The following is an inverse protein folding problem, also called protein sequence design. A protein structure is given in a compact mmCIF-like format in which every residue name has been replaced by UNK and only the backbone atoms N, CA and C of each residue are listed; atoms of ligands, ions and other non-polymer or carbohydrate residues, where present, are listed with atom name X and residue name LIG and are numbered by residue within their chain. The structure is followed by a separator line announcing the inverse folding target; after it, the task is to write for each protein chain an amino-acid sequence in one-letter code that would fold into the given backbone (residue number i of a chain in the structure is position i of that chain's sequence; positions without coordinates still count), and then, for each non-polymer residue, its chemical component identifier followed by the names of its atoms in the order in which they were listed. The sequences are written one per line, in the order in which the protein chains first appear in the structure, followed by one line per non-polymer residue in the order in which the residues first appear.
data_IF_774933373685
#
_entry.id   IF_774933373685
#
_cell.length_a   1.000
_cell.length_b   1.000
_cell.length_c   1.000
_cell.angle_alpha   90.00
_cell.angle_beta   90.00
_cell.angle_gamma   90.00
#
_symmetry.space_group_name_H-M   'P 1'
#
loop_
_entity.id
_entity.type
_entity.pdbx_description
1 polymer ?
#
# COMPACT_ATOMS: atom_id res chain seq x y z
N UNK A 1 23.30 -18.01 8.08
CA UNK A 1 22.64 -17.04 8.95
C UNK A 1 22.97 -15.40 8.38
N UNK A 2 21.98 -14.85 7.41
CA UNK A 2 22.01 -13.57 6.97
C UNK A 2 21.92 -12.47 7.84
N UNK A 3 22.24 -11.58 7.51
CA UNK A 3 22.68 -9.96 7.88
C UNK A 3 21.28 -9.89 8.70
N UNK A 4 20.60 -9.59 9.49
CA UNK A 4 19.71 -8.70 9.73
C UNK A 4 19.64 -7.26 9.37
N UNK A 5 18.43 -6.97 8.81
CA UNK A 5 18.13 -6.03 7.72
C UNK A 5 17.12 -5.33 9.11
N UNK A 6 17.33 -4.05 9.29
CA UNK A 6 16.64 -2.90 10.09
C UNK A 6 15.43 -1.84 9.06
N UNK A 7 14.45 -1.97 8.65
CA UNK A 7 13.78 -1.21 8.39
C UNK A 7 13.94 0.27 8.60
N UNK A 8 14.48 0.51 9.70
CA UNK A 8 14.92 2.19 9.94
C UNK A 8 16.11 2.80 9.58
N UNK A 9 16.91 1.73 8.84
CA UNK A 9 18.64 1.85 8.30
C UNK A 9 18.46 1.77 6.90
N UNK A 10 16.59 1.81 6.14
CA UNK A 10 16.92 1.49 5.01
C UNK A 10 15.75 2.65 3.88
N UNK A 11 15.98 3.54 4.96
CA UNK A 11 15.06 4.83 4.54
C UNK A 11 15.84 5.41 2.71
N UNK A 12 16.79 5.54 2.53
CA UNK A 12 17.37 5.85 1.09
C UNK A 12 16.79 4.68 0.36
N UNK A 13 16.60 3.73 0.34
CA UNK A 13 16.59 2.79 -0.31
C UNK A 13 15.31 3.04 -0.35
N UNK A 14 14.34 3.13 -0.25
CA UNK A 14 12.31 3.05 -0.28
C UNK A 14 12.59 4.27 -0.89
N UNK A 15 13.02 5.50 -0.83
CA UNK A 15 13.30 6.51 -1.40
C UNK A 15 13.91 6.65 -2.57
N UNK A 16 14.55 5.84 -3.37
CA UNK A 16 14.84 5.31 -4.51
C UNK A 16 13.56 4.52 -5.18
N UNK A 17 12.73 3.42 -4.69
CA UNK A 17 11.87 2.66 -4.93
C UNK A 17 10.44 3.45 -4.80
N UNK A 18 10.29 4.68 -4.58
CA UNK A 18 9.41 5.55 -3.95
C UNK A 18 9.58 6.68 -5.41
N UNK A 19 10.44 6.87 -5.83
CA UNK A 19 10.74 8.00 -6.72
C UNK A 19 10.70 7.00 -8.54
N UNK A 20 10.66 5.81 -8.32
CA UNK A 20 10.46 4.86 -9.32
C UNK A 20 9.35 4.92 -9.60
N UNK A 21 8.19 4.65 -8.56
CA UNK A 21 6.99 4.91 -8.93
C UNK A 21 6.10 6.05 -8.99
N UNK A 22 6.96 7.36 -8.92
CA UNK A 22 6.80 8.51 -8.78
C UNK A 22 6.34 8.75 -10.31
N UNK A 23 7.66 8.22 -11.21
CA UNK A 23 7.97 8.25 -12.58
C UNK A 23 7.07 7.38 -13.27
N UNK A 24 6.57 5.89 -12.98
CA UNK A 24 5.79 5.25 -13.46
C UNK A 24 4.28 5.51 -13.07
N UNK A 25 3.85 6.16 -12.05
CA UNK A 25 2.43 5.81 -11.77
C UNK A 25 2.26 7.52 -11.23
N UNK A 26 0.82 7.49 -11.36
CA UNK A 26 0.47 8.91 -10.84
C UNK A 26 0.54 8.79 -9.20
N UNK A 27 1.36 9.18 -8.23
CA UNK A 27 1.93 9.46 -6.97
C UNK A 27 1.43 11.34 -7.00
N UNK A 28 0.48 11.33 -5.57
CA UNK A 28 0.29 12.76 -5.51
C UNK A 28 0.11 12.99 -3.92
N UNK A 29 0.21 14.59 -3.47
CA UNK A 29 0.25 14.77 -2.04
C UNK A 29 -0.90 14.24 -1.21
N UNK A 30 -1.55 14.16 -0.45
CA UNK A 30 -2.83 14.36 0.09
C UNK A 30 -2.71 14.91 1.57
N UNK A 31 -3.12 15.77 2.42
CA UNK A 31 -3.64 16.30 3.22
C UNK A 31 -4.67 16.15 4.40
N UNK A 32 -5.31 14.87 3.95
CA UNK A 32 -6.13 14.57 4.79
C UNK A 32 -5.91 14.27 5.82
N UNK A 33 -6.41 14.40 7.24
CA UNK A 33 -6.01 13.82 8.68
C UNK A 33 -6.75 12.65 8.93
N UNK A 34 -6.59 12.05 9.93
CA UNK A 34 -7.12 10.15 10.17
C UNK A 34 -8.91 10.93 10.14
N UNK A 35 -9.06 11.82 11.31
CA UNK A 35 -10.29 12.39 11.65
C UNK A 35 -11.34 12.57 10.44
N UNK A 36 -10.63 13.33 9.31
CA UNK A 36 -11.61 13.61 8.28
C UNK A 36 -11.28 12.26 6.74
N UNK A 37 -10.83 11.39 7.17
CA UNK A 37 -11.18 10.19 6.40
C UNK A 37 -11.79 9.27 7.23
N UNK A 38 -12.45 9.16 8.59
CA UNK A 38 -13.12 8.71 9.15
C UNK A 38 -14.38 9.05 8.90
N UNK A 39 -14.69 10.66 9.21
CA UNK A 39 -15.78 11.56 9.14
C UNK A 39 -16.16 11.55 7.87
N UNK A 40 -15.80 10.91 6.18
CA UNK A 40 -16.07 10.64 4.97
C UNK A 40 -16.73 9.50 5.22
N UNK A 41 -18.34 9.45 4.65
CA UNK A 41 -18.93 7.72 4.21
C UNK A 41 -18.59 7.14 3.75
N UNK A 42 -17.17 6.96 3.71
CA UNK A 42 -16.65 6.03 2.82
C UNK A 42 -16.60 4.41 3.66
N UNK A 43 -16.99 3.37 2.58
CA UNK A 43 -16.64 2.21 3.18
C UNK A 43 -15.69 1.47 3.81
N UNK A 44 -16.08 1.20 4.95
CA UNK A 44 -14.83 0.32 5.78
C UNK A 44 -14.49 -0.68 5.05
N UNK A 45 -13.26 -1.00 5.10
CA UNK A 45 -13.10 -2.55 4.88
C UNK A 45 -13.23 -3.70 6.22
N UNK A 46 -13.00 -4.63 5.96
CA UNK A 46 -12.97 -5.82 7.42
C UNK A 46 -11.71 -5.41 8.62
N UNK A 47 -10.59 -4.78 8.20
CA UNK A 47 -9.92 -4.20 9.31
C UNK A 47 -10.16 -3.23 9.50
N UNK A 48 -10.98 -2.46 9.38
CA UNK A 48 -11.71 -0.61 10.09
C UNK A 48 -10.81 0.33 9.24
N UNK A 49 -9.82 -0.53 7.92
CA UNK A 49 -9.72 1.14 7.08
C UNK A 49 -10.84 1.39 6.34
N UNK A 50 -10.31 2.86 5.73
CA UNK A 50 -11.31 3.21 5.28
C UNK A 50 -10.77 3.36 3.74
N UNK A 51 -11.58 2.69 2.93
CA UNK A 51 -11.40 3.22 1.70
C UNK A 51 -11.59 4.96 0.98
N UNK A 52 -10.20 5.45 0.34
CA UNK A 52 -10.17 6.53 0.28
C UNK A 52 -10.64 7.01 -1.32
N UNK A 53 -11.62 8.29 -0.68
CA UNK A 53 -12.34 8.70 -1.66
C UNK A 53 -11.73 9.71 -2.81
N UNK A 54 -10.40 9.75 -2.96
CA UNK A 54 -9.31 10.51 -3.36
C UNK A 54 -9.75 12.16 -3.54
N UNK A 55 -10.21 12.54 -2.60
CA UNK A 55 -10.23 13.94 -2.72
C UNK A 55 -9.04 14.61 -2.88
N UNK A 56 -7.65 14.48 -2.65
CA UNK A 56 -6.57 15.41 -2.50
C UNK A 56 -6.11 15.00 -4.47
N UNK A 57 -6.58 13.97 -5.06
CA UNK A 57 -6.51 13.61 -6.41
C UNK A 57 -6.05 14.24 -7.26
N UNK A 58 -6.93 15.63 -7.22
CA UNK A 58 -6.87 16.56 -8.21
C UNK A 58 -6.16 18.27 -7.68
N UNK A 59 -5.72 17.76 -6.81
CA UNK A 59 -5.54 19.45 -6.60
C UNK A 59 -4.42 19.98 -7.49
N UNK A 60 -4.40 21.26 -7.79
CA UNK A 60 -3.67 21.98 -8.15
C UNK A 60 -2.67 22.22 -7.97
N UNK A 61 -1.32 22.84 -8.42
CA UNK A 61 0.02 23.46 -7.90
C UNK A 61 -0.06 24.13 -6.52
N UNK A 62 -1.13 25.06 -6.94
CA UNK A 62 -1.56 26.26 -6.05
C UNK A 62 -2.01 25.99 -4.99
N UNK A 63 -3.25 24.60 -5.08
CA UNK A 63 -3.59 24.41 -4.10
C UNK A 63 -2.55 23.51 -3.40
N UNK A 64 -2.14 22.59 -3.56
CA UNK A 64 -0.94 21.91 -3.27
C UNK A 64 -0.15 22.75 -2.49
N UNK A 65 0.71 24.13 -2.52
CA UNK A 65 1.46 24.47 -2.47
C UNK A 65 0.82 25.40 -1.29
N UNK A 66 -0.30 25.68 -1.60
CA UNK A 66 -1.09 26.32 -0.58
C UNK A 66 -1.23 25.41 0.78
N UNK A 67 -1.41 24.50 0.73
CA UNK A 67 -1.67 23.47 1.77
C UNK A 67 -0.41 22.89 2.11
N UNK A 68 0.37 23.40 1.63
CA UNK A 68 2.28 22.59 2.07
C UNK A 68 2.58 23.75 3.02
N UNK A 69 2.31 24.78 2.96
CA UNK A 69 2.40 25.82 3.71
C UNK A 69 1.78 25.96 5.63
N UNK A 70 0.60 24.73 5.58
CA UNK A 70 0.38 24.82 6.61
C UNK A 70 0.61 23.24 7.34
N UNK A 71 0.81 22.14 6.18
CA UNK A 71 1.71 20.98 6.90
C UNK A 71 2.04 20.06 6.12
N UNK A 72 2.89 19.26 6.09
CA UNK A 72 3.19 17.86 5.32
C UNK A 72 2.79 17.25 4.56
N UNK A 73 2.33 17.28 3.80
CA UNK A 73 1.60 15.78 2.69
C UNK A 73 1.68 14.47 3.19
N UNK A 74 1.42 13.85 3.05
CA UNK A 74 1.36 11.83 3.12
C UNK A 74 1.17 11.89 1.45
N UNK A 75 2.40 10.91 0.75
CA UNK A 75 2.40 10.45 -0.89
C UNK A 75 1.10 9.49 -0.57
N UNK A 76 0.22 9.15 -1.86
CA UNK A 76 -0.81 8.45 -2.03
C UNK A 76 -0.04 8.02 -3.81
N UNK A 77 -0.57 6.65 -3.56
CA UNK A 77 -0.30 6.45 -5.62
C UNK A 77 -1.79 5.76 -5.65
N UNK A 78 -2.15 6.16 -6.98
CA UNK A 78 -3.39 6.37 -7.40
C UNK A 78 -3.29 4.70 -7.85
N UNK A 79 -3.83 3.98 -7.79
CA UNK A 79 -4.76 2.50 -7.99
C UNK A 79 -5.42 2.51 -9.68
N UNK A 80 -5.62 2.15 -10.17
CA UNK A 80 -6.32 1.99 -11.75
C UNK A 80 -7.92 2.36 -11.17
N UNK A 81 -8.62 2.55 -12.45
CA UNK A 81 -9.84 2.64 -12.63
C UNK A 81 -10.74 0.83 -12.06
N UNK A 82 -11.68 1.26 -11.93
CA UNK A 82 -12.14 0.31 -11.66
C UNK A 82 -12.49 -0.99 -12.64
N UNK A 83 -12.43 -1.03 -13.50
CA UNK A 83 -12.36 -1.68 -14.51
C UNK A 83 -11.46 -2.54 -15.13
N UNK A 84 -10.30 -1.79 -14.55
CA UNK A 84 -8.84 -2.44 -14.77
C UNK A 84 -8.01 -2.43 -13.13
N UNK A 85 -8.62 -2.42 -12.24
CA UNK A 85 -8.11 -2.99 -11.15
C UNK A 85 -8.51 -4.01 -10.48
N UNK A 86 -8.51 -5.10 -10.71
CA UNK A 86 -8.45 -6.73 -10.83
C UNK A 86 -6.89 -7.11 -10.41
N UNK A 87 -7.11 -7.33 -9.54
CA UNK A 87 -5.53 -7.79 -9.13
C UNK A 87 -5.47 -9.49 -9.11
N UNK A 88 -5.24 -10.31 -9.50
CA UNK A 88 -5.05 -11.78 -9.46
C UNK A 88 -3.50 -12.21 -8.71
N UNK A 89 -3.58 -13.23 -7.79
CA UNK A 89 -2.37 -13.57 -7.13
C UNK A 89 -2.65 -14.75 -6.69
N UNK A 90 -1.81 -15.80 -6.08
CA UNK A 90 -1.99 -17.11 -6.04
C UNK A 90 -2.06 -17.26 -4.16
N UNK A 91 -2.26 -18.07 -3.80
CA UNK A 91 -2.66 -18.39 -2.79
C UNK A 91 -2.12 -19.77 -1.82
N UNK A 92 -1.10 -20.37 -1.09
CA UNK A 92 -1.19 -21.77 -1.36
C UNK A 92 -2.05 -21.97 -0.22
N UNK A 93 -2.78 -21.38 0.44
CA UNK A 93 -3.99 -22.01 0.91
C UNK A 93 -5.44 -22.20 0.39
N UNK A 94 -5.83 -20.68 -0.24
CA UNK A 94 -6.98 -20.36 -0.70
C UNK A 94 -7.20 -20.55 -2.20
N UNK A 95 -5.51 -20.69 -2.76
CA UNK A 95 -5.92 -21.34 -3.65
C UNK A 95 -6.08 -20.01 -5.49
N UNK A 96 -6.59 -19.43 -6.43
CA UNK A 96 -6.17 -18.28 -6.70
C UNK A 96 -7.52 -17.38 -6.19
N UNK A 97 -6.59 -16.40 -6.12
CA UNK A 97 -7.18 -15.23 -5.37
C UNK A 97 -7.32 -13.76 -6.50
N UNK A 98 -8.82 -13.07 -6.28
CA UNK A 98 -8.93 -12.18 -6.98
C UNK A 98 -9.76 -10.83 -5.93
N UNK A 99 -8.79 -9.53 -6.58
CA UNK A 99 -9.22 -8.48 -5.05
C UNK A 99 -9.67 -7.21 -6.39
N UNK A 100 -10.50 -6.16 -6.02
CA UNK A 100 -10.47 -5.35 -6.90
C UNK A 100 -9.87 -4.04 -6.10
N UNK A 101 -8.97 -3.28 -6.36
CA UNK A 101 -7.95 -2.72 -6.01
C UNK A 101 -8.56 -1.36 -5.49
N UNK A 102 -9.66 -0.85 -6.52
CA UNK A 102 -10.19 0.44 -6.27
C UNK A 102 -11.52 0.48 -5.83
N UNK A 103 -12.40 -0.64 -5.18
CA UNK A 103 -13.51 -1.13 -4.67
C UNK A 103 -12.75 -1.71 -3.24
N UNK A 104 -12.30 -2.19 -2.93
CA UNK A 104 -11.55 -2.92 -2.05
C UNK A 104 -10.56 -2.46 -0.95
N UNK A 105 -9.95 -1.15 -1.86
CA UNK A 105 -8.45 -0.34 -1.37
C UNK A 105 -8.51 1.07 -1.17
N UNK A 106 -8.93 1.24 -2.14
CA UNK A 106 -8.74 2.97 -3.02
C UNK A 106 -7.01 2.97 -2.85
N UNK A 107 -7.10 4.58 -3.24
CA UNK A 107 -5.83 5.16 -3.36
C UNK A 107 -5.09 4.74 -1.69
N UNK A 108 -3.70 4.21 -1.88
CA UNK A 108 -2.92 4.32 -0.72
C UNK A 108 -1.81 5.26 -0.31
N UNK A 109 -1.25 5.09 1.04
CA UNK A 109 -0.16 5.69 1.42
C UNK A 109 1.30 4.92 1.03
N UNK A 110 2.16 5.35 0.51
CA UNK A 110 3.50 4.84 0.39
C UNK A 110 4.30 5.66 1.30
N UNK A 111 4.10 6.95 1.71
CA UNK A 111 4.96 8.14 2.64
C UNK A 111 4.13 8.72 3.30
N UNK A 112 4.46 8.40 4.62
CA UNK A 112 3.97 9.44 5.75
C UNK A 112 4.08 10.59 5.45
N UNK A 113 3.31 11.76 5.88
CA UNK A 113 3.84 13.14 6.30
C UNK A 113 4.64 13.23 7.25
N UNK A 114 4.82 12.43 8.27
CA UNK A 114 6.37 12.29 9.16
C UNK A 114 7.56 11.52 8.35
N UNK A 115 7.23 11.74 7.01
CA UNK A 115 8.77 11.36 6.29
C UNK A 115 8.86 9.68 6.40
N UNK A 116 8.49 8.94 6.84
CA UNK A 116 8.49 7.35 6.84
C UNK A 116 7.59 6.93 6.12
N UNK A 117 8.16 6.17 4.91
CA UNK A 117 7.78 5.19 4.11
C UNK A 117 6.75 4.33 5.01
N UNK A 118 5.11 4.10 4.23
CA UNK A 118 4.67 2.90 4.81
C UNK A 118 4.81 1.36 4.18
N UNK A 119 4.25 0.69 5.23
CA UNK A 119 4.60 -0.66 5.38
C UNK A 119 4.07 -1.15 3.44
N UNK A 120 3.50 -1.56 3.24
CA UNK A 120 2.95 -1.27 1.91
C UNK A 120 3.93 -1.03 0.86
N UNK A 121 5.05 -0.39 0.82
CA UNK A 121 6.10 0.19 0.00
C UNK A 121 7.67 -0.69 0.90
N UNK A 122 7.91 -0.59 2.00
CA UNK A 122 9.01 -1.12 2.65
C UNK A 122 8.78 -2.32 2.50
N UNK A 123 7.83 -3.29 2.69
CA UNK A 123 8.21 -4.73 3.00
C UNK A 123 7.82 -5.20 1.43
N UNK A 124 7.73 -4.60 0.29
CA UNK A 124 7.61 -4.93 -0.74
C UNK A 124 9.31 -4.98 -1.47
N UNK A 125 9.85 -3.77 -1.19
CA UNK A 125 11.01 -3.84 -1.56
C UNK A 125 12.41 -4.47 -0.97
N UNK A 126 12.16 -4.89 0.51
CA UNK A 126 12.75 -5.61 1.50
C UNK A 126 13.11 -6.89 0.81
N UNK A 127 11.46 -7.53 0.74
CA UNK A 127 10.91 -8.76 0.60
C UNK A 127 11.74 -8.98 -1.04
N UNK A 128 11.59 -8.39 -2.33
CA UNK A 128 12.03 -8.63 -3.41
C UNK A 128 13.65 -8.56 -3.28
N UNK A 129 13.90 -7.58 -2.62
CA UNK A 129 15.65 -7.24 -2.75
C UNK A 129 16.17 -8.47 -1.67
N UNK A 130 15.73 -9.07 -1.14
CA UNK A 130 16.17 -10.00 -0.25
C UNK A 130 15.66 -11.79 -0.59
N UNK A 131 15.09 -11.53 -2.32
CA UNK A 131 15.05 -12.71 -2.78
C UNK A 131 13.86 -13.51 -2.37
N UNK A 132 12.84 -12.93 -1.37
CA UNK A 132 11.80 -14.13 -0.99
C UNK A 132 10.89 -14.18 -2.09
N UNK A 133 10.60 -15.85 -2.27
CA UNK A 133 9.63 -16.02 -2.80
C UNK A 133 8.22 -16.89 -2.29
N UNK A 134 8.00 -16.86 -0.85
CA UNK A 134 7.19 -17.26 -0.54
C UNK A 134 6.68 -16.82 0.87
N UNK A 135 5.84 -15.91 1.10
CA UNK A 135 5.16 -15.07 2.09
C UNK A 135 4.17 -16.15 3.26
N UNK A 136 4.50 -16.41 4.35
CA UNK A 136 3.75 -16.97 5.06
C UNK A 136 3.22 -15.95 6.37
N UNK A 137 1.67 -15.69 6.66
CA UNK A 137 1.53 -14.58 7.52
C UNK A 137 -0.17 -15.20 8.01
N UNK A 138 -0.17 -14.07 8.68
CA UNK A 138 -1.85 -14.21 9.25
C UNK A 138 -2.70 -13.80 8.15
N UNK A 139 -4.32 -13.94 8.59
CA UNK A 139 -5.11 -14.13 7.30
C UNK A 139 -6.00 -12.40 7.84
N UNK A 140 -5.62 -12.21 8.31
CA UNK A 140 -5.46 -10.49 9.01
C UNK A 140 -4.85 -9.51 7.90
N UNK A 141 -3.62 -10.21 7.83
CA UNK A 141 -2.55 -9.46 6.38
C UNK A 141 -3.39 -9.55 5.22
N UNK A 142 -4.03 -10.45 4.81
CA UNK A 142 -4.72 -10.83 3.46
C UNK A 142 -5.08 -9.35 2.87
N UNK A 143 -5.85 -8.66 3.16
CA UNK A 143 -6.75 -7.37 2.55
C UNK A 143 -5.42 -6.20 1.82
N UNK A 144 -3.70 -7.11 2.70
CA UNK A 144 -2.42 -6.07 2.06
C UNK A 144 -2.10 -6.72 0.89
N UNK A 145 -2.80 -8.09 0.69
CA UNK A 145 -2.00 -9.02 -0.55
C UNK A 145 -1.99 -7.99 -2.09
N UNK A 146 -3.45 -7.55 -2.50
CA UNK A 146 -3.52 -7.20 -3.80
C UNK A 146 -2.61 -5.87 -3.84
N UNK A 147 -2.77 -5.08 -2.98
CA UNK A 147 -1.87 -3.73 -3.09
C UNK A 147 -0.39 -4.10 -2.90
N UNK A 148 0.01 -4.91 -2.06
CA UNK A 148 2.00 -5.82 -2.71
C UNK A 148 1.96 -5.92 -4.07
N UNK A 149 1.00 -6.94 -4.72
CA UNK A 149 1.50 -7.82 -5.84
C UNK A 149 1.24 -6.84 -6.75
N UNK A 150 0.06 -5.92 -6.54
CA UNK A 150 0.30 -4.80 -7.45
C UNK A 150 1.83 -3.91 -7.68
N UNK A 151 1.83 -3.57 -6.43
CA UNK A 151 3.28 -3.00 -6.03
C UNK A 151 4.52 -3.69 -6.93
N UNK A 152 4.71 -5.32 -6.50
CA UNK A 152 5.78 -5.82 -7.29
C UNK A 152 5.60 -5.80 -8.99
N UNK A 153 4.73 -5.75 -9.47
CA UNK A 153 4.43 -5.44 -11.03
C UNK A 153 4.73 -4.38 -11.22
N UNK A 154 4.46 -3.24 -10.14
CA UNK A 154 5.05 -1.76 -10.94
C UNK A 154 6.61 -2.14 -10.79
N UNK A 155 7.09 -2.00 -10.18
CA UNK A 155 8.16 -1.90 -9.80
C UNK A 155 9.23 -3.46 -10.56
N UNK A 156 8.50 -4.18 -11.23
CA UNK A 156 9.16 -5.13 -12.73
C UNK A 156 9.68 -6.25 -11.47
N UNK A 157 9.08 -6.51 -10.34
CA UNK A 157 9.40 -7.51 -9.52
C UNK A 157 8.43 -8.76 -10.12
N UNK A 158 9.12 -10.26 -9.34
CA UNK A 158 8.49 -11.54 -8.93
C UNK A 158 7.96 -11.40 -8.23
N UNK A 159 6.83 -11.68 -8.56
CA UNK A 159 5.31 -11.62 -7.25
C UNK A 159 5.50 -13.26 -6.41
N UNK A 160 5.94 -12.69 -4.99
CA UNK A 160 5.93 -13.94 -4.32
C UNK A 160 4.69 -14.65 -4.06
N UNK A 161 4.87 -16.28 -3.83
CA UNK A 161 3.12 -16.98 -3.20
C UNK A 161 3.28 -16.42 -1.98
N UNK A 162 1.55 -16.57 -2.02
CA UNK A 162 1.49 -15.72 -0.46
C UNK A 162 1.12 -17.08 0.10
N UNK A 163 0.73 -17.15 1.66
CA UNK A 163 0.28 -18.60 2.46
C UNK A 163 -0.53 -17.41 3.15
N UNK A 164 -1.98 -17.85 3.24
CA UNK A 164 -2.69 -16.76 4.33
C UNK A 164 -3.28 -17.78 5.68
N UNK A 165 -2.87 -18.09 6.80
CA UNK A 165 -2.76 -18.79 7.74
C UNK A 165 -4.11 -18.04 8.52
N UNK A 166 -4.91 -19.32 8.53
CA UNK A 166 -6.22 -18.67 9.99
C UNK A 166 -5.41 -17.96 11.55
N UNK A 167 -6.24 -17.34 11.55
CA UNK A 167 -6.29 -16.92 13.09
C UNK A 167 -5.79 -17.35 14.64
N UNK A 168 -5.23 -17.48 15.26
CA UNK A 168 -6.06 -18.47 16.44
C UNK A 168 -6.88 -17.29 17.02
N UNK A 169 -7.86 -17.59 17.28
CA UNK A 169 -8.93 -16.76 18.35
C UNK A 169 -9.74 -17.88 19.83
N UNK A 170 -9.61 -16.91 20.46
CA UNK A 170 -10.23 -17.55 21.67
C UNK A 170 -11.32 -18.40 21.50
N UNK A 171 -11.29 -19.36 22.56
CA UNK A 171 -12.85 -20.53 22.41
C UNK A 171 -13.92 -19.74 23.13
N UNK A 172 -14.91 -18.89 22.13
CA UNK A 172 -16.31 -18.46 22.81
C UNK A 172 -16.76 -19.69 23.76
#
# INVERSE_FOLDING_TARGET
EGEVLFQSERAELYREYFEKLRESARVYPCFCSRAALHAAEAPHLSDGSVVYSGTCRYLSAEEVAEREKRRSPAWRIQVPAEESAEIRYSDGLLGECLQNLARECGDFVLRRADGVFAYQLAVVVDDALSGVTEIVRGEDLRSSAARQVWLYRMLGFETPVFYHIPLLTDAD
#
